data_IF_934270518083
#
_entry.id   IF_934270518083
#
_cell.length_a   1.000
_cell.length_b   1.000
_cell.length_c   1.000
_cell.angle_alpha   90.00
_cell.angle_beta   90.00
_cell.angle_gamma   90.00
#
_symmetry.space_group_name_H-M   'P 1'
#
loop_
_entity.id
_entity.type
_entity.pdbx_description
1 polymer ?
#
# COMPACT_ATOMS: atom_id res chain seq x y z
N UNK A 1 -12.83 -20.96 -87.39
CA UNK A 1 -11.88 -21.01 -86.83
C UNK A 1 -11.78 -21.43 -85.03
N UNK A 2 -10.97 -22.24 -84.78
CA UNK A 2 -11.09 -22.53 -83.02
C UNK A 2 -10.17 -22.41 -82.24
N UNK A 3 -10.44 -21.89 -81.76
CA UNK A 3 -9.40 -21.55 -80.18
C UNK A 3 -9.86 -22.81 -78.97
N UNK A 4 -8.10 -23.42 -79.26
CA UNK A 4 -8.32 -24.26 -77.92
C UNK A 4 -7.72 -23.49 -76.69
N UNK A 5 -8.81 -23.60 -75.32
CA UNK A 5 -8.69 -22.88 -74.22
C UNK A 5 -8.04 -24.01 -73.43
N UNK A 6 -6.51 -23.57 -73.23
CA UNK A 6 -6.01 -24.91 -72.14
C UNK A 6 -6.15 -24.55 -70.59
N UNK A 7 -6.81 -25.48 -69.80
CA UNK A 7 -6.63 -25.24 -68.68
C UNK A 7 -5.59 -25.64 -67.70
N UNK A 8 -4.87 -24.26 -67.35
CA UNK A 8 -3.76 -25.24 -66.07
C UNK A 8 -4.67 -24.98 -64.87
N UNK A 9 -4.08 -26.50 -64.32
CA UNK A 9 -4.89 -26.75 -62.92
C UNK A 9 -3.43 -26.00 -61.71
N UNK A 10 -3.47 -25.40 -61.14
CA UNK A 10 -2.61 -24.97 -60.29
C UNK A 10 -2.69 -25.77 -58.90
N UNK A 11 -1.87 -26.75 -58.36
CA UNK A 11 -1.96 -27.15 -57.06
C UNK A 11 -1.71 -26.03 -56.10
N UNK A 12 -2.18 -25.77 -55.30
CA UNK A 12 -1.72 -24.74 -53.91
C UNK A 12 -1.66 -25.61 -52.75
N UNK A 13 -0.35 -25.32 -52.38
CA UNK A 13 0.10 -26.74 -51.13
C UNK A 13 -0.23 -25.19 -49.77
N UNK A 14 -1.23 -25.73 -48.88
CA UNK A 14 -1.45 -24.66 -47.69
C UNK A 14 -0.59 -25.14 -46.94
N UNK A 15 -0.20 -24.69 -46.49
CA UNK A 15 1.42 -24.85 -45.28
C UNK A 15 0.42 -23.76 -44.21
N UNK A 16 0.09 -24.87 -43.49
CA UNK A 16 -1.01 -24.53 -42.26
C UNK A 16 0.31 -24.32 -40.90
N UNK A 17 0.25 -23.01 -40.56
CA UNK A 17 1.35 -22.43 -39.74
C UNK A 17 0.48 -22.45 -38.55
N UNK A 18 -0.15 -23.12 -37.93
CA UNK A 18 -0.26 -22.88 -36.32
C UNK A 18 0.20 -22.41 -35.43
N UNK A 19 0.02 -21.04 -35.14
CA UNK A 19 0.55 -20.42 -34.40
C UNK A 19 -0.34 -20.37 -32.96
N UNK A 20 0.78 -21.12 -32.41
CA UNK A 20 0.03 -21.55 -31.12
C UNK A 20 0.40 -20.05 -30.10
N UNK A 21 -0.47 -19.45 -30.16
CA UNK A 21 -0.59 -18.62 -28.99
C UNK A 21 -0.50 -18.63 -27.76
N UNK A 22 0.51 -18.39 -27.20
CA UNK A 22 0.69 -18.47 -25.69
C UNK A 22 -0.49 -17.23 -24.98
N UNK A 23 -1.49 -17.73 -24.50
CA UNK A 23 -2.52 -16.81 -23.68
C UNK A 23 -1.58 -16.28 -21.95
N UNK A 24 -0.57 -15.42 -22.03
CA UNK A 24 -0.44 -14.84 -20.65
C UNK A 24 -2.05 -14.66 -20.39
N UNK A 25 -1.97 -15.26 -19.31
CA UNK A 25 -3.71 -14.86 -18.54
C UNK A 25 -3.46 -13.65 -17.69
N UNK A 26 -3.58 -12.89 -17.34
CA UNK A 26 -3.11 -11.69 -16.05
C UNK A 26 -3.43 -12.21 -14.95
N UNK A 27 -2.32 -11.86 -14.47
CA UNK A 27 -2.32 -13.11 -13.10
C UNK A 27 -3.27 -12.74 -11.96
N UNK A 28 -4.13 -11.79 -12.46
CA UNK A 28 -5.15 -11.30 -11.32
C UNK A 28 -6.89 -12.02 -11.56
N UNK A 29 -6.92 -12.93 -12.68
CA UNK A 29 -7.37 -14.22 -12.94
C UNK A 29 -7.47 -15.59 -12.79
N UNK A 30 -6.96 -15.88 -11.57
CA UNK A 30 -6.94 -17.40 -10.97
C UNK A 30 -7.81 -17.22 -10.21
N UNK A 31 -8.73 -17.94 -10.34
CA UNK A 31 -9.66 -18.34 -9.59
C UNK A 31 -9.13 -18.78 -8.08
N UNK A 32 -9.72 -17.64 -7.25
CA UNK A 32 -9.28 -18.00 -5.82
C UNK A 32 -9.66 -19.49 -5.52
N UNK A 33 -8.67 -20.20 -5.42
CA UNK A 33 -8.98 -21.61 -4.84
C UNK A 33 -8.77 -22.01 -3.52
N UNK A 34 -9.24 -20.68 -2.23
CA UNK A 34 -9.40 -20.56 -0.97
C UNK A 34 -11.03 -20.76 -1.03
N UNK A 35 -10.70 -21.35 -0.11
CA UNK A 35 -12.28 -21.84 0.55
C UNK A 35 -13.31 -20.85 0.90
N UNK A 36 -14.44 -20.89 0.96
CA UNK A 36 -14.95 -19.82 1.71
C UNK A 36 -14.89 -19.57 3.20
N UNK A 37 -15.24 -18.73 4.11
CA UNK A 37 -14.86 -18.45 5.44
C UNK A 37 -16.26 -19.39 6.04
N UNK A 38 -16.22 -20.12 6.75
CA UNK A 38 -16.54 -20.72 8.22
C UNK A 38 -17.17 -22.52 7.48
N UNK A 39 -15.91 -23.01 6.02
CA UNK A 39 -16.38 -24.21 5.68
C UNK A 39 -15.25 -24.65 6.36
N UNK A 40 -14.80 -26.53 6.60
CA UNK A 40 -14.39 -26.78 6.62
C UNK A 40 -13.10 -27.13 6.77
N UNK A 41 -12.82 -26.74 5.50
CA UNK A 41 -11.05 -26.32 5.04
C UNK A 41 -10.64 -24.57 5.23
N UNK A 42 -11.45 -24.05 5.70
CA UNK A 42 -10.96 -22.74 6.06
C UNK A 42 -12.26 -22.22 7.45
N UNK A 43 -12.14 -22.79 8.64
CA UNK A 43 -13.42 -22.53 9.44
C UNK A 43 -13.02 -20.98 10.09
N UNK A 44 -14.19 -20.85 11.01
CA UNK A 44 -14.02 -19.37 11.26
C UNK A 44 -14.49 -19.60 12.68
N UNK A 45 -13.68 -19.39 13.29
CA UNK A 45 -13.93 -19.59 15.13
C UNK A 45 -15.62 -18.99 15.50
N UNK A 46 -15.68 -19.62 16.20
CA UNK A 46 -17.51 -19.55 16.72
C UNK A 46 -17.17 -18.32 18.12
N UNK A 47 -18.20 -17.37 18.93
CA UNK A 47 -17.84 -16.78 19.49
C UNK A 47 -17.45 -17.04 20.35
N UNK A 48 -17.64 -17.84 21.09
CA UNK A 48 -16.59 -18.43 22.41
C UNK A 48 -15.34 -18.78 21.90
N UNK A 49 -15.09 -19.31 20.83
CA UNK A 49 -13.42 -19.46 20.78
C UNK A 49 -12.82 -18.57 20.89
N UNK A 50 -13.47 -17.15 19.96
CA UNK A 50 -13.13 -16.12 19.45
C UNK A 50 -12.51 -15.05 20.93
N UNK A 51 -13.51 -15.38 21.74
CA UNK A 51 -13.19 -14.93 22.91
C UNK A 51 -11.63 -15.10 24.13
N UNK A 52 -11.03 -16.08 23.15
CA UNK A 52 -9.67 -16.47 23.82
C UNK A 52 -8.68 -15.89 22.90
N UNK A 53 -8.70 -15.15 21.71
CA UNK A 53 -8.17 -14.42 20.85
C UNK A 53 -8.35 -12.61 20.98
N UNK A 54 -9.62 -12.39 22.30
CA UNK A 54 -9.49 -11.19 21.90
C UNK A 54 -7.96 -10.09 22.53
N UNK A 55 -7.89 -9.09 22.47
CA UNK A 55 -6.51 -8.31 22.82
C UNK A 55 -5.97 -8.47 24.72
N UNK A 56 -6.81 -8.52 25.10
CA UNK A 56 -7.05 -8.26 26.32
C UNK A 56 -6.05 -9.85 27.16
N UNK A 57 -7.00 -10.54 26.34
CA UNK A 57 -6.06 -12.81 26.77
C UNK A 57 -4.85 -12.28 25.84
N UNK A 58 -4.83 -11.85 24.99
CA UNK A 58 -3.12 -12.06 24.24
C UNK A 58 -2.36 -11.19 24.63
N UNK A 59 -2.36 -9.95 25.59
CA UNK A 59 -1.23 -9.14 25.94
C UNK A 59 -1.20 -9.62 27.41
N UNK A 60 -1.84 -10.36 27.86
CA UNK A 60 -2.05 -10.43 29.43
C UNK A 60 -1.11 -11.63 29.74
N UNK A 61 -0.43 -12.30 28.64
CA UNK A 61 0.52 -13.42 29.06
C UNK A 61 1.93 -12.57 28.79
N UNK A 62 2.66 -12.19 28.47
CA UNK A 62 3.56 -11.14 27.82
C UNK A 62 4.78 -11.35 28.93
N UNK A 63 4.19 -10.79 30.57
CA UNK A 63 4.95 -10.62 31.09
C UNK A 63 3.94 -10.53 32.52
N UNK A 64 4.33 -11.68 33.71
CA UNK A 64 3.30 -11.63 34.63
C UNK A 64 3.53 -10.63 35.56
N UNK A 65 4.16 -10.07 35.48
CA UNK A 65 4.58 -9.09 36.76
C UNK A 65 4.23 -7.15 35.70
N UNK A 66 3.96 -7.14 34.72
CA UNK A 66 4.03 -6.06 34.40
C UNK A 66 2.03 -6.15 33.92
N UNK A 67 2.04 -4.81 33.89
CA UNK A 67 0.88 -4.56 33.57
C UNK A 67 0.32 -4.98 32.26
N UNK A 68 -1.10 -5.48 31.96
CA UNK A 68 -1.48 -5.68 30.65
C UNK A 68 -1.36 -4.64 29.96
N UNK A 69 -1.04 -3.89 28.58
CA UNK A 69 -1.20 -3.30 27.46
C UNK A 69 -2.51 -3.08 27.40
N UNK A 70 -3.07 -2.34 27.49
CA UNK A 70 -4.31 -1.32 27.23
C UNK A 70 -3.92 -0.46 26.08
N UNK A 71 -4.82 -0.49 24.68
CA UNK A 71 -5.01 0.83 23.82
C UNK A 71 -5.31 1.75 24.52
N UNK A 72 -4.16 3.16 24.50
CA UNK A 72 -4.69 4.36 24.83
C UNK A 72 -6.03 4.42 24.00
N UNK A 73 -6.79 5.01 24.49
CA UNK A 73 -8.02 5.83 24.31
C UNK A 73 -7.99 7.02 23.80
N UNK A 74 -7.77 6.94 22.58
CA UNK A 74 -7.39 8.48 21.65
C UNK A 74 -8.83 8.84 21.30
N UNK A 75 -9.48 9.80 21.95
CA UNK A 75 -10.13 10.76 21.42
C UNK A 75 -9.72 12.05 20.18
N UNK A 76 -10.52 11.40 19.12
CA UNK A 76 -10.39 12.78 17.75
C UNK A 76 -11.07 14.17 18.56
N UNK A 77 -10.02 14.80 18.24
CA UNK A 77 -10.48 16.40 18.50
C UNK A 77 -12.05 16.23 17.26
N UNK A 78 -12.79 17.29 17.67
CA UNK A 78 -13.93 18.47 16.68
C UNK A 78 -13.32 18.54 15.54
N UNK A 79 -11.97 19.53 15.84
CA UNK A 79 -11.75 19.93 14.44
C UNK A 79 -10.23 19.34 15.05
N UNK A 80 -9.35 18.69 13.22
CA UNK A 80 -8.38 18.73 13.66
C UNK A 80 -6.80 19.72 12.59
N UNK A 81 -5.55 19.97 13.85
CA UNK A 81 -5.03 20.87 13.04
C UNK A 81 -4.56 20.74 11.64
N UNK A 82 -4.72 19.85 11.32
CA UNK A 82 -4.70 19.83 9.54
C UNK A 82 -4.98 18.90 9.32
N UNK A 83 -5.85 18.98 7.57
CA UNK A 83 -7.32 18.58 7.04
C UNK A 83 -6.44 17.98 5.12
N UNK A 84 -6.00 16.94 5.31
CA UNK A 84 -5.66 16.35 3.63
C UNK A 84 -6.66 16.22 2.99
N UNK A 85 -6.40 16.36 2.04
CA UNK A 85 -7.52 16.09 0.73
C UNK A 85 -7.22 16.99 -0.64
N UNK A 86 -8.19 16.49 -1.28
CA UNK A 86 -8.08 17.22 -2.73
C UNK A 86 -8.17 18.76 -3.00
N UNK A 87 -7.42 19.71 -4.03
CA UNK A 87 -7.22 20.88 -3.79
C UNK A 87 -8.72 21.71 -4.47
N UNK A 88 -8.99 22.59 -3.56
CA UNK A 88 -10.03 23.26 -3.38
C UNK A 88 -11.07 22.95 -2.88
N UNK A 89 -11.13 21.80 -1.65
CA UNK A 89 -11.77 21.47 -0.99
C UNK A 89 -11.92 22.13 0.05
N UNK A 90 -13.65 22.70 0.76
CA UNK A 90 -13.52 22.86 1.89
C UNK A 90 -12.94 22.80 3.19
N UNK A 91 -12.02 23.79 3.75
CA UNK A 91 -11.41 23.26 5.18
C UNK A 91 -9.89 22.39 4.87
N UNK A 92 -9.87 21.97 3.54
CA UNK A 92 -8.43 21.51 3.22
C UNK A 92 -7.67 22.24 3.42
N UNK A 93 -6.28 21.97 3.85
CA UNK A 93 -5.48 22.64 4.78
C UNK A 93 -3.91 22.52 3.61
N UNK A 94 -3.84 20.99 3.14
CA UNK A 94 -2.88 20.29 2.40
C UNK A 94 -3.21 19.06 1.53
N UNK A 95 -2.79 19.32 0.58
CA UNK A 95 -3.05 18.40 -0.55
C UNK A 95 -2.05 16.73 -0.58
N UNK A 96 -1.21 16.71 0.06
CA UNK A 96 -0.42 15.53 0.55
C UNK A 96 -0.73 15.16 2.18
N UNK A 97 -0.23 13.76 2.14
CA UNK A 97 -0.21 13.24 3.73
C UNK A 97 1.47 13.88 3.85
N UNK A 98 2.26 13.79 3.41
CA UNK A 98 3.63 14.32 3.62
C UNK A 98 3.76 15.69 4.09
N UNK A 99 3.04 16.83 3.22
CA UNK A 99 3.17 17.51 3.69
C UNK A 99 2.51 18.35 4.87
N UNK A 100 1.44 17.92 5.53
CA UNK A 100 0.74 18.36 6.41
C UNK A 100 1.29 17.58 7.66
N UNK A 101 2.29 16.47 7.79
CA UNK A 101 2.77 15.45 8.69
C UNK A 101 4.19 17.05 8.69
N UNK A 102 5.09 17.25 7.55
CA UNK A 102 5.91 18.34 7.68
C UNK A 102 5.35 19.55 8.38
N UNK A 103 4.57 20.06 8.06
CA UNK A 103 3.91 21.35 8.81
C UNK A 103 3.17 21.09 10.58
N UNK A 104 2.70 20.21 10.82
CA UNK A 104 2.89 19.39 12.20
C UNK A 104 4.33 19.16 12.44
N UNK A 105 5.29 18.84 12.26
CA UNK A 105 6.30 19.09 13.10
C UNK A 105 7.26 20.39 12.96
N UNK A 106 6.94 21.17 12.18
CA UNK A 106 7.60 22.46 11.90
C UNK A 106 7.06 23.14 13.03
N UNK A 107 5.89 23.26 13.86
CA UNK A 107 5.08 23.91 15.21
C UNK A 107 6.30 23.47 16.05
N UNK A 108 7.52 22.31 16.37
CA UNK A 108 8.04 22.50 17.58
C UNK A 108 6.90 22.52 18.49
N UNK A 109 5.81 21.69 19.08
CA UNK A 109 4.97 21.81 19.79
C UNK A 109 5.25 20.28 20.20
N UNK A 110 4.85 20.28 21.69
CA UNK A 110 4.48 19.14 22.60
C UNK A 110 3.22 18.43 22.44
N UNK A 111 2.22 19.30 22.65
CA UNK A 111 1.17 19.31 22.44
C UNK A 111 1.05 18.03 20.75
N UNK A 112 -0.25 17.29 21.29
CA UNK A 112 -0.32 16.47 19.80
C UNK A 112 -1.03 17.10 18.91
N UNK A 113 -0.47 16.75 17.23
CA UNK A 113 -1.10 17.03 16.45
C UNK A 113 -1.70 16.08 15.97
N UNK A 114 -3.10 16.32 15.40
CA UNK A 114 -4.05 15.63 14.75
C UNK A 114 -4.26 15.93 13.32
N UNK A 115 -3.80 14.94 12.36
CA UNK A 115 -3.71 15.33 10.91
C UNK A 115 -5.18 14.06 10.13
N UNK A 116 -6.05 15.41 10.04
CA UNK A 116 -7.40 14.40 9.41
C UNK A 116 -7.40 14.10 7.85
N UNK A 117 -7.92 12.78 7.31
CA UNK A 117 -7.55 12.16 5.70
C UNK A 117 -8.59 12.07 5.30
N UNK A 118 -9.24 13.43 4.25
CA UNK A 118 -10.57 12.90 3.74
C UNK A 118 -10.27 11.60 2.65
N UNK A 119 -11.13 11.01 2.15
CA UNK A 119 -11.34 9.98 1.37
C UNK A 119 -11.18 10.30 -0.24
N UNK A 120 -10.08 9.40 -0.20
CA UNK A 120 -8.96 9.32 -1.02
C UNK A 120 -7.91 8.33 -1.61
N UNK A 121 -7.66 8.86 -2.63
CA UNK A 121 -6.31 7.85 -3.18
C UNK A 121 -5.57 8.53 -2.79
N UNK A 122 -3.83 8.32 -1.81
CA UNK A 122 -2.88 9.29 -1.82
C UNK A 122 -2.05 8.38 -2.03
N UNK A 123 -0.97 8.60 -2.99
CA UNK A 123 0.27 8.22 -3.48
C UNK A 123 1.63 8.46 -2.98
N UNK A 124 2.13 7.64 -2.35
CA UNK A 124 4.09 8.11 -1.79
C UNK A 124 3.84 7.80 -0.75
N UNK A 125 5.15 8.15 0.21
CA UNK A 125 5.51 7.85 1.40
C UNK A 125 5.14 8.64 2.21
N UNK A 126 4.84 8.18 3.59
CA UNK A 126 4.87 9.09 4.63
C UNK A 126 6.08 8.93 5.76
N UNK A 127 6.86 10.02 5.86
CA UNK A 127 7.94 9.56 6.83
C UNK A 127 7.45 11.00 8.44
N UNK A 128 7.87 10.08 9.35
CA UNK A 128 8.01 10.75 10.47
C UNK A 128 9.18 10.70 11.11
N UNK A 129 9.97 11.67 10.99
CA UNK A 129 10.86 12.02 11.98
C UNK A 129 10.33 12.25 13.64
N UNK A 130 11.75 11.76 14.31
CA UNK A 130 11.56 12.09 15.30
C UNK A 130 11.15 13.22 16.22
N UNK A 131 10.26 13.57 16.95
CA UNK A 131 9.36 15.18 17.19
C UNK A 131 9.32 15.25 18.57
N UNK A 132 9.26 16.56 19.16
CA UNK A 132 8.77 16.84 20.61
C UNK A 132 7.26 16.24 20.76
N UNK A 133 6.35 16.53 20.09
CA UNK A 133 4.92 16.01 19.98
C UNK A 133 4.74 14.70 19.13
N UNK A 134 3.70 14.56 19.98
CA UNK A 134 2.88 13.28 19.45
C UNK A 134 2.10 13.31 17.77
N UNK A 135 2.20 12.40 16.83
CA UNK A 135 0.73 12.75 15.74
C UNK A 135 -0.35 11.74 16.09
N UNK A 136 -1.41 12.05 15.39
CA UNK A 136 -2.57 11.34 14.88
C UNK A 136 -3.01 11.62 13.82
N UNK A 137 -2.79 10.67 12.28
CA UNK A 137 -3.29 10.22 11.66
C UNK A 137 -4.39 9.66 11.39
N UNK A 138 -5.43 10.30 10.75
CA UNK A 138 -6.81 9.20 11.03
C UNK A 138 -7.56 9.64 9.86
N UNK A 139 -8.17 8.79 9.20
CA UNK A 139 -9.28 8.75 8.40
C UNK A 139 -10.51 9.47 8.46
N UNK A 140 -11.02 9.99 7.93
CA UNK A 140 -12.63 10.74 8.34
C UNK A 140 -14.24 9.88 6.65
N UNK A 141 -13.23 8.81 6.54
CA UNK A 141 -14.17 7.91 5.69
C UNK A 141 -14.83 6.80 6.89
N UNK A 142 -16.39 6.82 6.31
CA UNK A 142 -17.07 5.69 7.09
C UNK A 142 -16.66 4.21 7.41
N UNK A 143 -15.51 3.97 6.10
CA UNK A 143 -15.16 2.68 6.57
C UNK A 143 -13.39 2.86 5.76
N UNK A 144 -12.86 1.79 6.20
CA UNK A 144 -11.58 1.99 6.04
C UNK A 144 -10.80 1.72 4.68
N UNK A 145 -11.84 1.51 3.56
CA UNK A 145 -11.35 1.55 2.41
C UNK A 145 -11.50 3.18 1.89
N UNK A 146 -12.24 3.87 2.28
CA UNK A 146 -12.55 5.35 1.39
C UNK A 146 -11.38 5.74 2.33
N UNK A 147 -10.50 5.66 2.63
CA UNK A 147 -8.72 6.39 2.27
C UNK A 147 -7.93 4.96 2.18
N UNK A 148 -6.72 5.42 0.90
CA UNK A 148 -6.08 4.86 0.67
C UNK A 148 -5.06 5.03 0.62
N UNK A 149 -3.58 4.73 1.33
CA UNK A 149 -2.41 5.41 1.11
C UNK A 149 -1.20 4.44 0.83
N UNK A 150 -0.82 4.54 -0.43
CA UNK A 150 0.10 3.29 -1.20
C UNK A 150 0.73 4.26 -1.77
N UNK A 151 2.12 3.28 -1.96
CA UNK A 151 3.22 3.40 -3.40
C UNK A 151 3.75 2.07 -3.46
N UNK A 152 3.30 1.86 -5.08
CA UNK A 152 3.93 0.82 -5.98
C UNK A 152 5.28 0.85 -5.78
N UNK A 153 6.22 -0.10 -4.95
CA UNK A 153 7.82 -0.66 -5.03
C UNK A 153 7.75 -2.03 -5.29
N UNK A 154 8.98 -2.57 -5.62
CA UNK A 154 9.41 -3.71 -5.38
C UNK A 154 10.47 -3.91 -5.19
N UNK A 155 11.02 -5.43 -4.71
CA UNK A 155 12.34 -5.75 -4.08
C UNK A 155 13.35 -5.58 -5.53
N UNK A 156 13.15 -6.10 -6.86
CA UNK A 156 13.38 -5.70 -8.12
C UNK A 156 14.25 -4.25 -8.76
N UNK A 157 13.31 -3.32 -7.73
CA UNK A 157 13.17 -2.12 -8.25
C UNK A 157 14.87 -1.37 -8.23
N UNK A 158 15.38 -0.52 -8.93
CA UNK A 158 16.69 -0.09 -8.83
C UNK A 158 16.85 1.38 -7.97
N UNK A 159 17.93 0.97 -6.99
CA UNK A 159 18.06 1.97 -5.80
C UNK A 159 17.63 3.83 -6.51
N UNK A 160 17.92 4.27 -7.48
CA UNK A 160 17.71 5.05 -8.17
C UNK A 160 16.33 5.68 -8.18
N UNK A 161 15.93 5.01 -8.51
CA UNK A 161 14.59 5.11 -8.98
C UNK A 161 13.42 4.84 -7.65
N UNK A 162 14.21 4.16 -6.69
CA UNK A 162 13.55 3.78 -5.41
C UNK A 162 13.52 4.58 -4.77
N UNK A 163 14.99 5.65 -4.36
CA UNK A 163 15.02 7.20 -3.88
C UNK A 163 14.22 8.29 -4.08
N UNK A 164 14.32 8.20 -5.76
CA UNK A 164 13.00 9.57 -5.90
C UNK A 164 11.65 9.05 -5.97
N UNK A 165 10.83 7.85 -5.57
CA UNK A 165 9.83 7.13 -4.86
C UNK A 165 9.51 7.85 -3.53
N UNK A 166 10.41 6.92 -2.96
CA UNK A 166 10.37 7.53 -1.53
C UNK A 166 10.88 8.62 -0.93
N UNK A 167 12.11 9.17 -1.34
CA UNK A 167 12.73 10.53 -0.56
C UNK A 167 12.86 11.51 -2.12
N UNK A 168 12.09 12.08 -2.77
CA UNK A 168 12.25 12.93 -4.27
C UNK A 168 12.88 13.81 -3.49
N UNK A 169 12.34 14.33 -2.67
CA UNK A 169 13.27 15.81 -2.39
C UNK A 169 14.92 15.37 -1.39
N UNK A 170 15.36 14.36 -1.03
CA UNK A 170 16.57 14.01 -0.44
C UNK A 170 16.30 14.29 1.35
N UNK A 171 15.53 15.44 1.81
CA UNK A 171 15.19 15.99 3.08
C UNK A 171 15.05 14.94 4.45
N UNK A 172 14.69 13.70 3.46
CA UNK A 172 14.13 13.12 4.73
C UNK A 172 15.91 12.54 5.19
N UNK A 173 16.44 12.21 6.46
CA UNK A 173 17.53 11.72 7.33
C UNK A 173 18.40 12.08 6.87
N UNK A 174 18.47 13.49 6.03
CA UNK A 174 19.92 14.19 5.92
C UNK A 174 21.33 13.28 6.26
N UNK A 175 22.07 13.50 5.59
CA UNK A 175 23.79 12.81 5.55
C UNK A 175 23.76 11.31 6.48
N UNK A 176 23.21 10.89 6.37
CA UNK A 176 22.80 9.27 6.21
C UNK A 176 21.63 8.85 4.90
N UNK A 177 22.62 7.81 4.06
CA UNK A 177 21.36 7.16 3.35
C UNK A 177 20.34 6.62 3.80
N UNK A 178 18.88 7.24 3.97
CA UNK A 178 17.78 6.59 4.84
C UNK A 178 17.52 5.46 4.28
N UNK A 179 18.36 4.73 3.30
CA UNK A 179 17.88 3.55 2.91
C UNK A 179 19.24 2.79 2.53
N UNK A 180 20.30 2.81 3.44
CA UNK A 180 21.27 2.18 3.62
C UNK A 180 21.24 0.56 3.34
N UNK A 181 20.09 0.10 4.12
CA UNK A 181 19.88 -1.89 4.33
C UNK A 181 19.51 -1.59 3.31
N UNK A 182 19.01 -1.31 2.19
CA UNK A 182 18.46 -1.26 0.75
C UNK A 182 19.20 -1.22 0.37
N UNK A 183 20.36 -0.47 -0.04
CA UNK A 183 21.53 -0.35 -1.09
C UNK A 183 22.40 -1.16 -0.48
N UNK A 184 22.77 -1.91 0.89
CA UNK A 184 23.83 -3.12 1.45
C UNK A 184 23.05 -4.42 0.93
N UNK A 185 21.62 -4.64 0.85
CA UNK A 185 21.28 -5.55 0.26
C UNK A 185 21.06 -5.88 -1.64
N UNK A 186 21.16 -4.76 -2.21
CA UNK A 186 21.17 -4.86 -3.52
C UNK A 186 23.04 -4.58 -4.00
N UNK A 187 23.63 -4.52 -3.30
CA UNK A 187 24.79 -4.78 -3.19
C UNK A 187 25.40 -6.10 -3.13
N UNK A 188 24.86 -6.93 -1.98
CA UNK A 188 25.21 -7.83 -2.04
C UNK A 188 24.53 -8.95 -3.12
N UNK A 189 23.62 -8.39 -4.03
CA UNK A 189 22.82 -9.06 -4.92
C UNK A 189 23.36 -9.36 -5.95
N UNK A 190 24.60 -8.22 -6.47
CA UNK A 190 25.03 -7.82 -7.57
C UNK A 190 26.68 -8.45 -7.68
N UNK A 191 27.28 -8.70 -6.35
CA UNK A 191 28.42 -9.15 -5.74
C UNK A 191 27.80 -10.87 -6.17
#
# INVERSE_FOLDING_TARGET
>A
MNTFSVSRLTLALAFGVTLTACSSTPPDQRPSTQAAPGTAARPVLSANEAQNFVPARYFASMDPNAAPWTPSDIRLPQQANFVVGPAGTAGVTHTTIQAAVDAAINKHTSERQYIAILPGEYEGTVYIPAAPGSLTLYGTGEKPLDVKIGLAVDSEMDTTTWRRLVNPAGKYMPGKPAWYMFDACQSKRNA
#
